data_IF_273307533935
#
_entry.id   IF_273307533935
#
_cell.length_a   1.000
_cell.length_b   1.000
_cell.length_c   1.000
_cell.angle_alpha   90.00
_cell.angle_beta   90.00
_cell.angle_gamma   90.00
#
_symmetry.space_group_name_H-M   'P 1'
#
loop_
_entity.id
_entity.type
_entity.pdbx_description
1 polymer ?
#
# COMPACT_ATOMS: atom_id res chain seq x y z
N UNK A 1 -6.74 -0.67 28.27
CA UNK A 1 -6.48 0.42 27.77
C UNK A 1 -7.42 1.16 27.08
N UNK A 2 -7.24 2.96 27.60
CA UNK A 2 -8.71 3.27 26.78
C UNK A 2 -8.46 3.86 25.74
N UNK A 3 -9.16 3.55 24.77
CA UNK A 3 -9.42 4.09 23.23
C UNK A 3 -9.71 5.45 23.34
N UNK A 4 -8.81 5.69 22.46
CA UNK A 4 -8.74 7.57 22.36
C UNK A 4 -8.48 7.82 20.58
N UNK A 5 -8.87 8.80 20.49
CA UNK A 5 -8.70 8.96 18.51
C UNK A 5 -7.19 8.94 18.47
N UNK A 6 -6.41 9.26 19.35
CA UNK A 6 -5.00 9.07 19.32
C UNK A 6 -4.80 7.90 18.98
N UNK A 7 -4.74 7.09 19.70
CA UNK A 7 -4.59 5.31 19.75
C UNK A 7 -5.18 4.82 18.69
N UNK A 8 -6.28 5.47 18.48
CA UNK A 8 -7.19 4.51 17.34
C UNK A 8 -6.16 4.60 15.74
N UNK A 9 -6.12 6.15 15.76
CA UNK A 9 -5.68 6.71 14.73
C UNK A 9 -3.71 5.83 14.40
N UNK A 10 -3.24 5.84 15.51
CA UNK A 10 -1.63 5.41 15.66
C UNK A 10 -1.85 3.85 15.22
N UNK A 11 -3.14 3.00 16.24
CA UNK A 11 -3.22 1.58 15.61
C UNK A 11 -3.46 1.41 14.12
N UNK A 12 -4.76 2.33 13.47
CA UNK A 12 -4.24 2.06 11.59
C UNK A 12 -3.16 2.19 11.24
N UNK A 13 -2.43 3.64 11.57
CA UNK A 13 -1.50 3.91 10.74
C UNK A 13 -0.39 2.76 11.15
N UNK A 14 0.17 2.46 11.90
CA UNK A 14 1.29 1.12 12.36
C UNK A 14 0.97 -0.14 11.08
N UNK A 15 -0.30 -0.53 10.61
CA UNK A 15 -0.28 -1.04 9.74
C UNK A 15 -0.34 -0.75 7.82
N UNK A 16 -0.51 0.64 8.07
CA UNK A 16 -0.43 1.25 7.16
C UNK A 16 0.10 2.68 6.99
N UNK A 17 1.12 2.80 7.51
CA UNK A 17 1.41 4.45 7.36
C UNK A 17 1.20 5.34 6.51
N UNK A 18 0.88 4.79 5.37
CA UNK A 18 0.77 5.55 4.27
C UNK A 18 -0.96 5.49 3.70
N UNK A 19 -1.34 4.65 4.71
CA UNK A 19 -2.85 5.09 4.43
C UNK A 19 -3.30 6.42 4.34
N UNK A 20 -4.94 6.89 3.19
CA UNK A 20 -5.01 8.03 2.76
C UNK A 20 -5.87 8.82 4.14
N UNK A 21 -6.00 9.89 4.65
CA UNK A 21 -6.39 10.72 5.49
C UNK A 21 -7.93 10.18 5.56
N UNK A 22 -8.14 10.41 4.72
CA UNK A 22 -10.06 10.22 4.35
C UNK A 22 -10.35 8.81 4.18
N UNK A 23 -9.57 7.50 3.52
CA UNK A 23 -9.99 6.28 3.91
C UNK A 23 -9.84 5.54 5.65
N UNK A 24 -8.68 6.43 6.13
CA UNK A 24 -8.71 6.02 7.56
C UNK A 24 -9.86 6.41 8.49
N UNK A 25 -10.12 7.30 8.02
CA UNK A 25 -11.29 8.64 8.63
C UNK A 25 -12.54 7.59 8.43
N UNK A 26 -12.92 7.27 7.18
CA UNK A 26 -13.93 6.54 6.89
C UNK A 26 -13.84 5.50 7.81
N UNK A 27 -13.00 4.31 8.35
CA UNK A 27 -12.65 3.00 8.40
C UNK A 27 -12.94 3.65 10.24
N UNK A 28 -12.32 4.61 10.89
CA UNK A 28 -12.55 5.26 12.30
C UNK A 28 -14.06 5.25 12.19
N UNK A 29 -14.48 6.31 11.76
CA UNK A 29 -16.14 6.45 11.25
C UNK A 29 -16.89 5.61 11.98
N UNK A 30 -16.54 4.43 10.92
CA UNK A 30 -17.40 3.10 10.65
C UNK A 30 -17.44 2.35 12.53
N UNK A 31 -16.18 2.22 12.30
CA UNK A 31 -15.76 1.75 14.03
C UNK A 31 -16.25 2.24 15.00
N UNK A 32 -16.24 3.63 14.86
CA UNK A 32 -16.78 4.25 16.22
C UNK A 32 -18.20 4.05 16.24
N UNK A 33 -19.02 4.42 15.03
CA UNK A 33 -20.59 4.20 14.46
C UNK A 33 -21.01 2.67 15.35
N UNK A 34 -19.98 1.47 14.82
CA UNK A 34 -20.29 0.01 15.22
C UNK A 34 -20.36 0.13 16.50
N UNK A 35 -19.15 0.41 17.39
CA UNK A 35 -18.63 0.01 18.90
C UNK A 35 -19.74 1.39 19.96
N UNK A 36 -20.03 2.01 19.47
CA UNK A 36 -21.35 2.76 19.91
C UNK A 36 -22.74 2.16 20.08
N UNK A 37 -23.13 1.63 19.13
CA UNK A 37 -24.07 0.98 19.15
C UNK A 37 -24.57 -0.44 20.35
N UNK A 38 -22.75 -0.52 20.91
CA UNK A 38 -22.73 -2.17 21.37
C UNK A 38 -22.93 -1.28 23.26
N UNK A 39 -22.88 -0.54 23.08
CA UNK A 39 -23.14 0.46 24.66
C UNK A 39 -24.11 1.04 25.15
N UNK A 40 -24.85 0.57 26.27
CA UNK A 40 -26.31 1.42 26.63
C UNK A 40 -25.65 3.40 26.30
N UNK A 41 -26.81 3.74 25.68
CA UNK A 41 -27.25 5.42 25.28
C UNK A 41 -26.55 6.23 26.39
N UNK A 42 -26.08 7.03 26.12
CA UNK A 42 -25.77 8.16 26.83
C UNK A 42 -24.71 7.44 27.76
N UNK A 43 -24.62 6.07 28.16
CA UNK A 43 -22.93 5.90 29.19
C UNK A 43 -21.81 6.40 28.52
N UNK A 44 -21.38 6.75 29.90
CA UNK A 44 -20.31 7.08 30.16
C UNK A 44 -19.00 6.46 28.72
N UNK A 45 -19.04 5.39 28.46
CA UNK A 45 -18.25 4.16 27.65
C UNK A 45 -18.97 4.68 26.20
N UNK A 46 -19.87 4.56 25.73
CA UNK A 46 -20.71 5.28 24.45
C UNK A 46 -20.06 6.35 24.39
N UNK A 47 -20.42 7.36 25.29
CA UNK A 47 -19.78 8.94 24.80
C UNK A 47 -18.36 9.19 24.98
N UNK A 48 -17.62 8.47 25.54
CA UNK A 48 -15.88 8.30 24.98
C UNK A 48 -15.42 7.96 23.45
N UNK A 49 -16.30 6.47 22.68
CA UNK A 49 -16.25 6.20 21.58
C UNK A 49 -16.94 7.16 20.78
N UNK A 50 -17.74 8.08 20.66
CA UNK A 50 -18.31 9.05 20.23
C UNK A 50 -17.44 10.30 20.16
N UNK A 51 -16.67 10.50 21.45
CA UNK A 51 -15.84 11.67 20.69
C UNK A 51 -14.22 11.52 20.17
N UNK A 52 -14.07 10.33 19.75
CA UNK A 52 -13.35 9.75 18.39
C UNK A 52 -13.37 10.76 17.40
N UNK A 53 -14.70 10.25 16.87
CA UNK A 53 -14.83 11.30 15.65
C UNK A 53 -14.68 12.91 15.65
N UNK A 54 -14.73 13.53 16.89
CA UNK A 54 -14.71 14.78 16.52
C UNK A 54 -13.05 15.07 16.95
N UNK A 55 -12.47 14.15 17.38
CA UNK A 55 -11.11 14.41 17.36
C UNK A 55 -10.32 14.02 16.25
N UNK A 56 -10.54 13.28 15.36
CA UNK A 56 -9.68 12.28 14.31
C UNK A 56 -8.95 13.38 13.56
N UNK A 57 -9.08 14.89 12.92
CA UNK A 57 -8.40 15.77 12.45
C UNK A 57 -6.71 16.12 13.37
N UNK A 58 -7.25 16.45 14.27
CA UNK A 58 -6.15 16.97 15.61
C UNK A 58 -5.27 15.65 15.82
N UNK A 59 -6.02 14.51 16.22
CA UNK A 59 -5.29 13.47 16.45
C UNK A 59 -4.69 12.86 15.12
N UNK A 60 -4.90 12.74 14.22
CA UNK A 60 -4.20 12.48 12.67
C UNK A 60 -2.68 13.39 12.86
N UNK A 61 -3.09 14.94 12.37
CA UNK A 61 -1.86 15.72 12.17
C UNK A 61 -0.97 15.18 13.44
N UNK A 62 -1.47 15.07 15.08
CA UNK A 62 -0.54 14.48 15.68
C UNK A 62 0.00 13.39 15.57
N UNK A 63 -0.13 12.48 15.23
CA UNK A 63 0.28 10.97 15.08
C UNK A 63 1.26 11.27 13.67
N UNK A 64 0.94 12.04 13.09
CA UNK A 64 2.09 12.01 11.86
C UNK A 64 2.93 12.80 12.06
N UNK A 65 2.83 14.10 12.79
CA UNK A 65 4.06 14.67 13.62
C UNK A 65 5.03 13.58 14.21
N UNK A 66 4.30 12.89 15.27
CA UNK A 66 5.09 12.05 15.69
C UNK A 66 6.39 11.14 15.01
N UNK A 67 5.75 10.72 13.99
CA UNK A 67 5.93 9.65 12.83
C UNK A 67 7.33 10.81 12.18
N UNK A 68 7.29 12.04 11.99
CA UNK A 68 8.04 12.65 10.81
C UNK A 68 9.01 12.95 11.85
N UNK A 69 8.70 13.32 12.97
CA UNK A 69 10.07 13.90 14.32
C UNK A 69 10.89 12.17 14.80
N UNK A 70 10.48 11.03 13.82
CA UNK A 70 10.62 9.70 14.23
C UNK A 70 10.58 9.31 16.14
N UNK A 71 9.98 10.34 16.54
CA UNK A 71 9.28 9.66 17.70
C UNK A 71 8.76 8.48 18.17
N UNK A 72 7.85 7.94 17.10
CA UNK A 72 7.46 6.34 16.69
C UNK A 72 8.20 5.83 15.75
N UNK A 73 8.66 4.58 15.77
CA UNK A 73 9.42 3.73 14.75
C UNK A 73 8.16 3.61 13.72
N UNK A 74 8.71 2.95 12.53
CA UNK A 74 7.42 2.40 11.60
C UNK A 74 8.51 1.23 10.92
N UNK A 75 7.78 0.12 10.87
CA UNK A 75 9.07 -0.97 10.26
C UNK A 75 8.45 -0.79 8.28
N UNK A 76 7.20 -0.18 8.08
CA UNK A 76 7.11 -0.06 7.47
C UNK A 76 8.20 1.34 6.54
N UNK A 77 8.49 1.15 5.24
CA UNK A 77 9.20 1.60 4.43
C UNK A 77 8.76 2.71 3.43
N UNK A 78 9.04 3.75 3.07
CA UNK A 78 8.47 5.21 2.50
C UNK A 78 7.70 4.20 1.04
N UNK A 79 6.45 4.30 0.42
CA UNK A 79 6.19 3.96 -0.52
C UNK A 79 7.03 5.20 -2.00
N UNK A 80 6.92 4.06 -2.83
CA UNK A 80 7.49 4.67 -3.96
C UNK A 80 7.16 6.12 -4.99
N UNK A 81 7.26 7.14 -4.56
CA UNK A 81 6.92 8.18 -5.58
C UNK A 81 6.45 7.72 -7.17
N UNK A 82 6.10 8.44 -7.87
CA UNK A 82 5.62 8.28 -9.05
C UNK A 82 7.00 8.43 -10.03
N UNK A 83 7.85 9.16 -9.85
CA UNK A 83 9.14 9.60 -10.23
C UNK A 83 10.01 8.48 -10.15
N UNK A 84 9.84 7.73 -8.80
CA UNK A 84 10.74 6.60 -9.20
C UNK A 84 10.16 5.57 -9.52
N UNK A 85 8.51 5.34 -9.55
CA UNK A 85 8.04 3.91 -9.80
C UNK A 85 8.34 4.43 -11.38
N UNK A 86 7.98 5.50 -12.54
CA UNK A 86 8.41 5.37 -13.91
C UNK A 86 10.23 5.34 -14.19
N UNK A 87 10.91 5.60 -13.12
CA UNK A 87 12.66 5.11 -13.72
C UNK A 87 13.17 4.27 -13.21
N UNK A 88 11.88 3.37 -12.07
CA UNK A 88 11.95 1.80 -12.01
C UNK A 88 11.82 1.10 -13.28
N UNK A 89 10.27 1.39 -13.95
CA UNK A 89 9.82 0.79 -14.54
C UNK A 89 10.63 1.25 -16.23
N UNK A 90 11.09 2.63 -16.59
CA UNK A 90 12.31 2.76 -17.18
C UNK A 90 13.57 1.90 -17.42
N UNK A 91 13.92 1.49 -16.14
CA UNK A 91 15.45 0.37 -16.02
C UNK A 91 14.98 -0.53 -16.45
N UNK A 92 13.40 -0.89 -16.11
CA UNK A 92 13.30 -2.74 -16.04
C UNK A 92 13.45 -3.35 -17.48
N UNK A 93 12.36 -1.90 -18.17
CA UNK A 93 12.10 -2.13 -19.54
C UNK A 93 13.40 -1.84 -20.67
N UNK A 94 14.28 -1.18 -19.81
CA UNK A 94 15.83 -1.32 -20.80
C UNK A 94 16.83 -2.80 -20.31
N UNK A 95 16.52 -3.25 -19.33
CA UNK A 95 17.37 -4.75 -19.17
C UNK A 95 16.53 -5.30 -19.77
N UNK A 96 15.07 -5.38 -20.13
CA UNK A 96 14.33 -6.75 -20.64
C UNK A 96 14.91 -6.69 -22.15
N UNK A 97 14.77 -5.33 -22.49
CA UNK A 97 15.07 -4.89 -23.92
C UNK A 97 16.67 -5.14 -24.79
N UNK A 98 17.32 -5.89 -23.45
CA UNK A 98 19.14 -5.65 -24.36
C UNK A 98 19.05 -7.30 -24.41
N UNK A 99 18.10 -8.22 -24.17
CA UNK A 99 18.36 -9.72 -24.20
C UNK A 99 17.02 -9.72 -25.31
N UNK A 100 17.59 -10.61 -26.28
CA UNK A 100 17.00 -10.88 -27.65
C UNK A 100 16.71 -12.43 -27.33
N UNK A 101 16.24 -13.06 -26.36
CA UNK A 101 16.03 -14.27 -25.87
C UNK A 101 14.22 -13.98 -26.84
N UNK A 102 13.60 -15.19 -26.75
CA UNK A 102 11.90 -14.94 -27.02
C UNK A 102 11.61 -14.85 -25.02
N UNK A 103 12.15 -14.89 -24.71
CA UNK A 103 11.08 -15.20 -22.82
C UNK A 103 11.38 -13.24 -22.80
N UNK A 104 12.60 -13.07 -22.93
CA UNK A 104 12.74 -11.35 -22.42
C UNK A 104 12.06 -10.64 -23.62
N UNK A 105 12.34 -10.55 -24.72
CA UNK A 105 11.49 -10.20 -26.03
C UNK A 105 10.01 -9.94 -25.34
N UNK A 106 9.26 -11.49 -25.37
CA UNK A 106 7.56 -11.08 -24.84
C UNK A 106 7.67 -10.61 -23.91
N UNK A 107 8.05 -10.19 -22.55
CA UNK A 107 8.48 -9.69 -21.30
C UNK A 107 8.04 -7.81 -21.48
N UNK A 108 9.36 -7.81 -22.50
CA UNK A 108 9.66 -6.59 -22.91
C UNK A 108 8.51 -5.85 -23.69
N UNK A 109 7.73 -6.57 -24.70
CA UNK A 109 6.79 -5.92 -25.22
C UNK A 109 5.22 -5.80 -24.23
N UNK A 110 4.94 -7.49 -23.14
CA UNK A 110 3.94 -7.30 -22.54
C UNK A 110 4.21 -5.67 -21.82
N UNK A 111 5.48 -5.59 -21.03
CA UNK A 111 5.75 -4.39 -19.77
C UNK A 111 5.74 -3.18 -20.47
N UNK A 112 5.76 -2.81 -21.93
CA UNK A 112 5.66 -1.66 -22.65
C UNK A 112 4.47 -1.26 -22.70
N UNK A 113 3.72 -2.50 -22.82
CA UNK A 113 2.09 -1.49 -23.28
C UNK A 113 1.64 -1.07 -21.76
N UNK A 114 2.13 -1.34 -20.68
CA UNK A 114 1.86 -1.07 -19.38
C UNK A 114 1.95 0.39 -19.49
N UNK A 115 0.97 1.24 -18.82
CA UNK A 115 0.81 2.48 -18.10
C UNK A 115 1.30 2.59 -17.36
N UNK A 116 3.11 3.28 -16.76
CA UNK A 116 3.11 3.36 -15.57
C UNK A 116 2.24 4.32 -14.44
N UNK A 117 1.27 5.32 -15.00
CA UNK A 117 0.40 6.06 -14.57
C UNK A 117 -0.91 5.20 -14.01
N UNK A 118 -0.40 4.17 -13.86
CA UNK A 118 -1.41 2.81 -13.41
C UNK A 118 -1.10 1.93 -12.47
N UNK A 119 0.58 2.43 -12.15
CA UNK A 119 0.59 1.72 -11.16
C UNK A 119 0.68 2.43 -9.73
N UNK A 120 1.43 1.63 -9.11
CA UNK A 120 1.12 1.81 -6.87
C UNK A 120 2.74 1.39 -6.56
N UNK A 121 2.79 1.91 -5.68
CA UNK A 121 4.14 1.40 -5.18
C UNK A 121 3.82 -0.30 -4.34
N UNK A 122 2.31 -0.99 -4.67
CA UNK A 122 1.98 -2.10 -4.22
C UNK A 122 2.20 -2.48 -5.52
N UNK A 123 2.07 -2.26 -6.46
CA UNK A 123 2.60 -3.05 -7.91
C UNK A 123 4.11 -3.76 -7.85
N UNK A 124 4.31 -5.48 -7.89
CA UNK A 124 5.70 -5.70 -7.76
C UNK A 124 6.65 -4.78 -8.87
N UNK A 125 6.05 -4.52 -9.70
CA UNK A 125 6.21 -4.00 -11.31
C UNK A 125 6.89 -2.53 -11.06
N UNK A 126 6.20 -1.86 -10.14
CA UNK A 126 6.59 -0.47 -9.88
C UNK A 126 8.10 -0.72 -8.98
N UNK A 127 8.46 -1.99 -8.10
CA UNK A 127 10.21 -2.37 -7.76
C UNK A 127 11.01 -2.81 -8.65
N UNK A 128 10.51 -2.73 -9.89
CA UNK A 128 10.96 -3.60 -10.72
C UNK A 128 11.28 -5.05 -10.98
N UNK A 129 9.83 -5.53 -10.33
CA UNK A 129 9.55 -7.35 -10.29
C UNK A 129 8.83 -7.71 -10.80
N UNK A 130 9.49 -8.77 -11.49
CA UNK A 130 8.01 -9.36 -12.61
C UNK A 130 7.78 -10.50 -11.55
N UNK A 131 6.43 -10.67 -10.94
CA UNK A 131 5.60 -12.21 -9.92
C UNK A 131 5.21 -12.95 -11.30
N UNK A 132 5.73 -14.41 -10.44
CA UNK A 132 5.36 -15.23 -11.50
C UNK A 132 3.77 -15.43 -11.22
N UNK A 133 2.96 -15.22 -10.49
CA UNK A 133 1.48 -14.58 -10.23
C UNK A 133 0.85 -13.75 -11.17
N UNK A 134 2.15 -13.00 -11.73
CA UNK A 134 1.64 -11.44 -12.58
C UNK A 134 0.60 -11.87 -14.22
N UNK A 135 -0.34 -11.27 -14.67
CA UNK A 135 -1.27 -11.37 -15.75
C UNK A 135 0.27 -11.22 -16.99
N UNK A 136 1.25 -10.95 -16.99
CA UNK A 136 2.11 -11.00 -17.51
C UNK A 136 3.40 -12.16 -17.68
N UNK A 137 3.24 -13.08 -16.85
CA UNK A 137 4.01 -14.35 -16.36
C UNK A 137 2.57 -15.75 -16.83
N UNK A 138 1.51 -15.61 -16.15
CA UNK A 138 0.45 -15.96 -16.49
C UNK A 138 -0.21 -16.12 -18.33
N UNK A 139 0.22 -15.04 -18.59
CA UNK A 139 -0.35 -14.74 -20.27
C UNK A 139 1.09 -15.69 -21.10
N UNK A 140 1.76 -15.32 -20.60
CA UNK A 140 3.33 -16.29 -21.32
C UNK A 140 2.88 -18.07 -21.80
N UNK A 141 3.64 -17.58 -22.98
CA UNK A 141 3.15 -19.11 -23.86
C UNK A 141 4.29 -20.30 -22.87
N UNK A 142 3.48 -21.17 -23.17
CA UNK A 142 3.88 -22.52 -21.87
C UNK A 142 5.37 -22.64 -21.80
N UNK A 143 5.92 -22.88 -23.19
CA UNK A 143 7.78 -22.77 -23.04
C UNK A 143 8.34 -21.76 -22.24
N UNK A 144 8.04 -20.72 -22.96
CA UNK A 144 8.73 -19.41 -21.97
C UNK A 144 8.37 -19.47 -20.45
N UNK A 145 6.67 -19.22 -19.93
CA UNK A 145 6.23 -19.66 -18.32
C UNK A 145 7.29 -20.28 -18.15
N UNK A 146 7.60 -21.63 -18.81
CA UNK A 146 8.17 -22.55 -18.12
C UNK A 146 9.36 -21.92 -17.38
N UNK A 147 10.16 -21.29 -19.02
CA UNK A 147 11.47 -21.02 -18.84
C UNK A 147 11.45 -19.66 -17.63
N UNK A 148 10.71 -19.07 -17.72
CA UNK A 148 10.44 -17.92 -16.60
C UNK A 148 10.37 -18.95 -14.87
N UNK A 149 9.97 -19.62 -14.71
CA UNK A 149 10.04 -20.31 -13.50
C UNK A 149 10.62 -21.17 -12.97
N UNK A 150 11.81 -21.84 -13.75
CA UNK A 150 12.89 -22.51 -13.79
C UNK A 150 14.30 -21.37 -13.40
N UNK A 151 14.08 -20.42 -13.50
CA UNK A 151 15.45 -19.43 -13.64
C UNK A 151 15.20 -19.10 -11.76
N UNK A 152 13.90 -19.18 -11.28
CA UNK A 152 13.56 -18.58 -9.59
C UNK A 152 13.86 -19.14 -8.82
N UNK A 153 15.25 -19.90 -8.58
CA UNK A 153 15.83 -20.85 -7.60
C UNK A 153 16.95 -19.97 -6.83
#
# INVERSE_FOLDING_TARGET
>A
HQINATSAIYLGMKEDRWIPQTELRSIVDRVVTSASNVYMEGSSRQLRILRISPQFDIAFEGVCALYDMGAIKTDVEKPLSSDQIKNNVDYLKRKLGNDTSPLYQRLYSDVNEISVHNLTWKDPLASQVISDTSTLVQNLPGNLKKAFMVCNY
#
